data_IF_014966476396
#
_entry.id   IF_014966476396
#
_cell.length_a   1.000
_cell.length_b   1.000
_cell.length_c   1.000
_cell.angle_alpha   90.00
_cell.angle_beta   90.00
_cell.angle_gamma   90.00
#
_symmetry.space_group_name_H-M   'P 1'
#
loop_
_entity.id
_entity.type
_entity.pdbx_description
1 polymer ?
#
# COMPACT_ATOMS: atom_id res chain seq x y z
N UNK A 1 6.30 35.11 36.05
CA UNK A 1 6.29 36.23 34.81
C UNK A 1 7.78 35.88 34.85
N UNK A 2 8.53 35.00 33.59
CA UNK A 2 9.63 34.70 33.45
C UNK A 2 10.48 35.81 33.11
N UNK A 3 11.75 35.71 33.64
CA UNK A 3 12.88 37.12 33.00
C UNK A 3 13.13 37.35 31.80
N UNK A 4 12.49 36.99 30.61
CA UNK A 4 13.04 37.45 29.39
C UNK A 4 12.51 38.49 28.53
N UNK A 5 11.05 39.16 28.61
CA UNK A 5 10.43 39.95 28.49
C UNK A 5 10.86 41.44 28.79
N UNK A 6 12.13 41.72 29.61
CA UNK A 6 12.73 43.34 29.30
C UNK A 6 13.78 43.89 28.81
N UNK A 7 14.07 42.64 27.47
CA UNK A 7 15.10 43.00 26.24
C UNK A 7 14.79 43.73 24.97
N UNK A 8 13.08 43.56 24.55
CA UNK A 8 13.10 43.59 23.28
C UNK A 8 12.67 45.09 23.14
N UNK A 9 13.28 46.09 23.17
CA UNK A 9 12.15 47.18 23.00
C UNK A 9 12.88 48.07 21.97
N UNK A 10 14.12 47.26 21.28
CA UNK A 10 14.78 47.90 19.94
C UNK A 10 14.26 46.70 18.99
N UNK A 11 13.49 45.80 19.27
CA UNK A 11 13.45 44.81 18.40
C UNK A 11 12.06 44.81 17.00
N UNK A 12 12.68 44.72 15.75
CA UNK A 12 11.50 45.03 15.07
C UNK A 12 10.39 44.11 15.14
N UNK A 13 9.26 44.74 14.82
CA UNK A 13 7.88 43.75 14.68
C UNK A 13 7.82 42.72 14.06
N UNK A 14 7.62 41.35 14.91
CA UNK A 14 7.36 40.49 14.12
C UNK A 14 6.94 40.35 12.85
N UNK A 15 7.77 39.80 11.62
CA UNK A 15 7.31 39.75 10.38
C UNK A 15 5.87 38.54 10.45
N UNK A 16 5.12 39.00 9.84
CA UNK A 16 3.96 38.66 9.93
C UNK A 16 3.58 37.63 8.94
N UNK A 17 3.11 36.79 9.19
CA UNK A 17 3.19 35.57 8.01
C UNK A 17 4.21 34.26 7.97
N UNK A 18 5.13 34.55 8.55
CA UNK A 18 6.14 33.07 8.62
C UNK A 18 5.74 31.86 8.67
N UNK A 19 4.74 31.69 9.29
CA UNK A 19 3.86 30.38 8.85
C UNK A 19 2.99 30.08 7.92
N UNK A 20 2.78 31.11 7.35
CA UNK A 20 2.16 30.46 5.57
C UNK A 20 3.70 30.74 4.65
N UNK A 21 4.13 31.10 4.99
CA UNK A 21 5.26 30.99 4.14
C UNK A 21 6.27 29.12 4.25
N UNK A 22 5.74 28.59 5.62
CA UNK A 22 6.85 27.74 6.01
C UNK A 22 6.05 26.17 5.11
N UNK A 23 4.43 26.66 5.22
CA UNK A 23 3.54 25.63 4.89
C UNK A 23 3.64 25.31 3.76
N UNK A 24 2.96 26.59 2.86
CA UNK A 24 3.71 27.02 1.13
C UNK A 24 5.06 25.75 0.69
N UNK A 25 6.19 26.43 1.32
CA UNK A 25 7.49 25.70 1.05
C UNK A 25 6.90 24.42 1.25
N UNK A 26 7.09 23.32 2.54
CA UNK A 26 6.74 22.11 2.42
C UNK A 26 5.76 21.30 1.83
N UNK A 27 4.59 22.59 1.39
CA UNK A 27 4.12 21.84 0.19
C UNK A 27 4.37 21.85 -1.16
N UNK A 28 4.90 22.56 -1.62
CA UNK A 28 5.89 22.82 -3.12
C UNK A 28 7.13 21.64 -3.18
N UNK A 29 7.46 21.43 -1.97
CA UNK A 29 8.73 20.51 -1.90
C UNK A 29 8.04 19.19 -2.10
N UNK A 30 6.51 18.90 -1.12
CA UNK A 30 6.21 17.74 -1.13
C UNK A 30 6.14 17.24 -2.14
N UNK A 31 5.05 18.10 -3.40
CA UNK A 31 4.49 17.83 -4.28
C UNK A 31 6.08 17.28 -5.89
N UNK A 32 6.95 18.58 -5.28
CA UNK A 32 8.40 18.01 -6.10
C UNK A 32 8.52 16.60 -5.99
N UNK A 33 8.47 15.89 -4.75
CA UNK A 33 9.24 14.67 -4.35
C UNK A 33 8.14 13.75 -4.85
N UNK A 34 6.40 13.95 -4.96
CA UNK A 34 5.68 13.29 -5.43
C UNK A 34 6.05 13.21 -7.22
N UNK A 35 6.44 13.98 -7.56
CA UNK A 35 6.41 14.47 -9.16
C UNK A 35 7.35 13.27 -9.66
N UNK A 36 8.71 13.49 -8.64
CA UNK A 36 10.08 12.89 -9.13
C UNK A 36 10.16 11.32 -9.04
N UNK A 37 9.05 10.97 -7.45
CA UNK A 37 8.92 9.37 -7.41
C UNK A 37 7.52 8.93 -8.44
N UNK A 38 7.08 9.36 -9.10
CA UNK A 38 6.01 9.12 -10.09
C UNK A 38 6.61 9.12 -11.59
N UNK A 39 7.22 10.04 -11.66
CA UNK A 39 8.50 9.79 -12.98
C UNK A 39 9.59 8.56 -13.06
N UNK A 40 10.20 8.38 -12.03
CA UNK A 40 11.09 7.27 -11.72
C UNK A 40 10.04 5.80 -11.62
N UNK A 41 9.08 5.63 -11.07
CA UNK A 41 8.26 4.42 -10.97
C UNK A 41 7.62 4.20 -12.52
N UNK A 42 7.67 5.25 -13.59
CA UNK A 42 7.76 4.78 -14.98
C UNK A 42 8.11 4.39 -15.93
N UNK A 43 9.65 4.27 -15.68
CA UNK A 43 11.21 3.83 -15.85
C UNK A 43 11.38 2.32 -15.21
N UNK A 44 10.35 1.99 -14.43
CA UNK A 44 10.34 0.08 -13.89
C UNK A 44 8.90 -0.48 -15.20
N UNK A 45 10.01 -0.63 -15.86
CA UNK A 45 9.02 -1.85 -16.78
C UNK A 45 9.70 -3.26 -15.94
N UNK A 46 8.55 -3.67 -15.51
CA UNK A 46 8.84 -5.37 -14.90
C UNK A 46 8.95 -6.12 -16.03
N UNK A 47 10.43 -6.50 -16.67
CA UNK A 47 10.06 -7.64 -17.21
C UNK A 47 9.58 -8.57 -17.06
N UNK A 48 7.96 -9.04 -17.19
CA UNK A 48 7.33 -10.26 -16.93
C UNK A 48 7.65 -11.34 -16.92
N UNK A 49 8.36 -12.03 -16.31
CA UNK A 49 9.16 -13.03 -15.66
C UNK A 49 7.89 -13.91 -15.45
N UNK A 50 6.80 -13.95 -16.88
CA UNK A 50 6.10 -15.07 -17.11
C UNK A 50 6.79 -16.77 -16.97
N UNK A 51 6.76 -16.74 -15.53
CA UNK A 51 6.79 -18.58 -15.94
C UNK A 51 5.43 -19.23 -15.80
N UNK A 52 5.35 -19.64 -16.80
CA UNK A 52 4.18 -20.25 -17.38
C UNK A 52 4.15 -21.62 -16.25
N UNK A 53 3.45 -21.38 -14.82
CA UNK A 53 2.66 -22.58 -14.43
C UNK A 53 1.44 -22.58 -15.37
N UNK A 54 2.12 -24.02 -15.85
CA UNK A 54 1.03 -24.99 -16.64
C UNK A 54 0.38 -26.05 -16.22
N UNK A 55 -0.76 -25.37 -15.19
CA UNK A 55 -1.84 -25.80 -14.62
C UNK A 55 -2.84 -25.96 -15.30
N UNK A 56 -3.28 -26.41 -16.52
CA UNK A 56 -4.03 -27.58 -16.44
C UNK A 56 -4.97 -28.88 -15.73
N UNK A 57 -6.15 -28.24 -15.48
CA UNK A 57 -7.27 -29.17 -15.44
C UNK A 57 -8.19 -28.25 -15.09
N UNK A 58 -9.37 -28.81 -15.81
CA UNK A 58 -11.05 -28.15 -16.08
C UNK A 58 -11.60 -29.20 -14.67
N UNK A 59 -12.45 -28.28 -14.07
CA UNK A 59 -13.51 -29.26 -12.97
C UNK A 59 -14.32 -30.02 -13.84
N UNK A 60 -14.15 -31.12 -13.39
CA UNK A 60 -16.01 -31.69 -13.69
C UNK A 60 -16.78 -31.71 -12.29
N UNK A 61 -18.07 -31.38 -12.92
CA UNK A 61 -19.00 -30.87 -12.27
C UNK A 61 -19.26 -32.42 -11.83
N UNK A 62 -20.43 -32.18 -10.31
CA UNK A 62 -21.18 -33.10 -9.44
C UNK A 62 -22.04 -32.70 -9.36
N UNK A 63 -23.68 -33.52 -9.68
CA UNK A 63 -24.95 -33.29 -9.56
C UNK A 63 -25.15 -33.44 -8.40
N UNK A 64 -26.21 -32.27 -8.48
CA UNK A 64 -27.33 -31.82 -6.78
C UNK A 64 -28.05 -33.26 -6.72
N UNK A 65 -27.80 -33.84 -5.53
CA UNK A 65 -29.39 -35.18 -5.08
C UNK A 65 -30.30 -34.60 -4.68
N UNK A 66 -31.38 -35.27 -5.49
CA UNK A 66 -32.46 -34.86 -5.70
C UNK A 66 -33.48 -34.53 -4.39
N UNK A 67 -34.36 -33.32 -4.39
CA UNK A 67 -35.27 -32.90 -3.64
C UNK A 67 -36.54 -34.55 -3.20
N UNK A 68 -36.29 -34.77 -1.61
CA UNK A 68 -37.68 -35.98 -1.31
C UNK A 68 -38.61 -34.84 -0.59
N UNK A 69 -39.89 -35.35 -2.00
CA UNK A 69 -41.06 -34.66 -0.85
C UNK A 69 -41.71 -35.28 0.15
N UNK A 70 -41.82 -34.78 1.39
CA UNK A 70 -42.65 -35.68 2.22
C UNK A 70 -44.05 -34.73 2.28
N UNK A 71 -44.85 -35.59 1.65
CA UNK A 71 -46.83 -35.17 2.08
C UNK A 71 -47.04 -34.71 3.46
N UNK A 72 -47.95 -33.46 3.57
CA UNK A 72 -48.83 -33.57 4.50
C UNK A 72 -49.22 -34.30 5.00
N UNK A 73 -49.82 -34.84 6.03
CA UNK A 73 -50.91 -35.15 7.28
C UNK A 73 -52.01 -34.34 6.64
N UNK A 74 -53.13 -34.79 7.22
CA UNK A 74 -54.68 -34.22 6.97
C UNK A 74 -55.17 -33.77 8.39
N UNK A 75 -56.33 -32.48 7.99
CA UNK A 75 -56.88 -32.00 9.30
C UNK A 75 -57.57 -32.93 9.84
N UNK A 76 -57.77 -32.92 11.44
CA UNK A 76 -59.21 -33.10 12.25
C UNK A 76 -59.93 -32.31 11.90
N UNK A 77 -61.16 -32.73 11.44
CA UNK A 77 -62.21 -31.91 11.76
C UNK A 77 -63.55 -32.86 12.83
N UNK A 78 -63.85 -32.25 14.03
CA UNK A 78 -64.75 -32.24 14.62
C UNK A 78 -65.30 -30.79 15.53
N UNK A 79 -66.92 -30.52 15.00
CA UNK A 79 -67.41 -29.88 15.13
C UNK A 79 -69.05 -30.77 15.44
N UNK A 80 -69.41 -30.82 16.54
CA UNK A 80 -70.24 -31.53 16.63
C UNK A 80 -71.17 -30.73 17.68
N UNK A 81 -72.23 -29.83 17.09
CA UNK A 81 -73.45 -29.19 17.64
C UNK A 81 -74.65 -29.98 17.70
N UNK A 82 -74.91 -30.32 18.65
CA UNK A 82 -76.22 -30.95 19.06
C UNK A 82 -77.12 -30.28 19.70
N UNK A 83 -78.13 -29.55 18.99
CA UNK A 83 -79.50 -28.51 20.36
C UNK A 83 -80.19 -29.40 20.32
N UNK A 84 -81.16 -28.94 21.67
CA UNK A 84 -82.70 -29.06 22.05
C UNK A 84 -83.12 -30.43 21.78
N UNK A 85 -84.45 -30.80 22.49
CA UNK A 85 -85.46 -29.86 23.34
C UNK A 85 -85.85 -30.91 24.58
N UNK A 86 -86.94 -29.72 25.10
CA UNK A 86 -88.18 -30.22 26.09
C UNK A 86 -88.44 -31.33 26.67
N UNK A 87 -89.17 -31.55 27.08
CA UNK A 87 -90.60 -31.27 27.54
C UNK A 87 -91.05 -31.09 29.09
N UNK A 88 -91.96 -29.92 29.64
CA UNK A 88 -92.54 -29.57 30.35
C UNK A 88 -93.38 -30.91 30.65
N UNK A 89 -94.07 -30.51 31.64
CA UNK A 89 -94.97 -29.60 33.00
C UNK A 89 -95.36 -30.22 34.18
N UNK A 90 -95.23 -30.24 35.11
CA UNK A 90 -96.22 -30.34 36.11
C UNK A 90 -96.63 -29.05 37.11
N UNK A 91 -97.96 -28.40 36.78
CA UNK A 91 -99.01 -27.59 37.36
C UNK A 91 -99.08 -27.45 38.93
N UNK A 92 -98.43 -26.76 40.00
CA UNK A 92 -99.53 -26.89 40.96
C UNK A 92 -99.71 -25.42 41.35
N UNK A 93 -100.72 -24.75 41.19
CA UNK A 93 -101.63 -23.69 41.18
C UNK A 93 -100.81 -23.17 42.98
N UNK A 94 -101.17 -22.11 43.28
CA UNK A 94 -100.52 -21.54 44.25
C UNK A 94 -101.40 -21.05 45.61
N UNK A 95 -101.27 -21.02 46.93
CA UNK A 95 -101.63 -20.38 48.12
C UNK A 95 -101.74 -19.01 47.53
N UNK A 96 -102.77 -17.77 48.69
CA UNK A 96 -103.07 -16.72 49.00
C UNK A 96 -101.68 -16.17 49.26
N UNK A 97 -101.61 -14.77 48.85
CA UNK A 97 -100.80 -14.07 49.80
C UNK A 97 -101.34 -12.84 51.03
N UNK A 98 -100.62 -13.55 52.50
CA UNK A 98 -100.94 -12.65 53.42
C UNK A 98 -99.91 -11.48 53.91
N UNK A 99 -100.79 -10.61 54.05
CA UNK A 99 -100.20 -9.33 54.47
C UNK A 99 -98.44 -8.34 54.48
N UNK A 100 -99.15 -7.21 54.20
CA UNK A 100 -98.38 -5.95 53.59
C UNK A 100 -98.25 -5.43 54.81
N UNK A 101 -96.58 -5.26 55.08
CA UNK A 101 -95.78 -3.93 55.36
C UNK A 101 -94.49 -4.58 55.93
N UNK A 102 -94.04 -5.52 56.91
CA UNK A 102 -93.08 -6.26 56.93
C UNK A 102 -92.22 -6.35 55.89
N UNK A 103 -92.63 -7.12 55.13
CA UNK A 103 -91.39 -7.58 53.67
C UNK A 103 -90.93 -6.23 53.04
N UNK A 104 -91.41 -5.56 52.76
CA UNK A 104 -91.03 -4.53 51.96
C UNK A 104 -89.86 -3.84 52.81
N UNK A 105 -89.97 -4.07 53.99
CA UNK A 105 -88.85 -3.19 54.82
C UNK A 105 -87.64 -4.35 54.78
N UNK A 106 -87.89 -5.68 54.67
CA UNK A 106 -86.88 -6.65 54.33
C UNK A 106 -86.41 -6.35 52.89
N UNK A 107 -87.11 -6.54 51.80
CA UNK A 107 -86.46 -6.29 51.26
C UNK A 107 -85.95 -5.28 50.53
N UNK A 108 -85.78 -3.82 51.08
CA UNK A 108 -85.66 -2.79 50.61
C UNK A 108 -84.28 -3.12 51.52
N UNK A 109 -84.34 -3.67 52.97
CA UNK A 109 -83.19 -3.89 53.84
C UNK A 109 -81.80 -4.60 52.87
N UNK A 110 -82.57 -5.98 51.98
CA UNK A 110 -81.84 -6.82 51.46
C UNK A 110 -81.24 -6.06 49.89
N UNK A 111 -81.92 -5.34 49.21
CA UNK A 111 -82.06 -4.18 48.14
C UNK A 111 -80.54 -3.24 48.71
N UNK A 112 -80.37 -2.92 49.59
CA UNK A 112 -79.66 -1.75 50.02
C UNK A 112 -78.30 -2.50 50.49
N UNK A 113 -78.14 -4.08 51.23
CA UNK A 113 -77.06 -4.57 51.42
C UNK A 113 -76.67 -5.39 49.90
N UNK A 114 -77.23 -5.47 48.64
CA UNK A 114 -76.86 -6.03 47.45
C UNK A 114 -75.81 -4.95 46.71
N UNK A 115 -76.67 -3.54 47.02
CA UNK A 115 -75.93 -2.54 46.03
C UNK A 115 -74.80 -1.98 47.19
N UNK A 116 -74.78 -2.40 48.36
CA UNK A 116 -73.37 -1.67 49.25
C UNK A 116 -72.54 -2.72 49.00
N UNK A 117 -72.32 -4.02 48.63
CA UNK A 117 -71.85 -5.17 48.83
C UNK A 117 -71.31 -5.40 46.82
N UNK A 118 -72.46 -4.62 46.02
CA UNK A 118 -71.95 -4.54 44.71
C UNK A 118 -70.90 -2.99 44.95
N UNK A 119 -70.99 -2.09 45.58
CA UNK A 119 -70.25 -0.97 45.28
C UNK A 119 -69.11 -1.46 46.12
N UNK A 120 -68.50 -2.17 47.11
CA UNK A 120 -67.52 -3.04 48.06
C UNK A 120 -66.98 -3.37 46.81
N UNK A 121 -67.42 -4.64 45.83
CA UNK A 121 -66.97 -5.45 45.07
C UNK A 121 -66.17 -4.09 44.11
N UNK A 122 -67.12 -3.00 43.48
CA UNK A 122 -66.46 -2.53 42.36
C UNK A 122 -65.04 -1.36 42.96
N UNK A 123 -65.59 -1.24 44.19
CA UNK A 123 -64.05 -0.36 44.84
C UNK A 123 -63.03 -1.49 44.99
N UNK A 124 -63.32 -2.62 45.38
CA UNK A 124 -62.05 -3.55 45.71
C UNK A 124 -61.57 -4.10 43.81
N UNK A 125 -62.52 -4.12 42.87
CA UNK A 125 -61.46 -4.40 41.46
C UNK A 125 -60.85 -3.41 41.20
N UNK A 126 -61.64 -2.12 41.42
CA UNK A 126 -61.01 -0.62 40.89
C UNK A 126 -59.23 -0.76 41.43
N UNK A 127 -59.26 -1.13 43.25
CA UNK A 127 -58.23 -0.95 43.88
C UNK A 127 -56.88 -1.97 43.12
N UNK A 128 -58.01 -3.18 42.35
CA UNK A 128 -56.53 -4.40 42.24
C UNK A 128 -55.96 -4.08 40.70
N UNK A 129 -57.09 -3.38 39.73
CA UNK A 129 -56.48 -2.84 38.87
C UNK A 129 -55.80 -1.86 38.83
N UNK A 130 -56.17 -0.55 39.69
CA UNK A 130 -54.87 0.69 39.93
C UNK A 130 -53.72 -0.19 40.57
N UNK A 131 -54.12 -1.53 41.02
CA UNK A 131 -52.48 -1.74 41.73
C UNK A 131 -51.48 -2.94 41.11
N UNK A 132 -52.14 -3.05 40.20
CA UNK A 132 -51.77 -3.95 38.78
C UNK A 132 -51.68 -2.83 37.75
N UNK A 133 -52.06 -1.54 37.94
CA UNK A 133 -51.32 -1.04 36.41
C UNK A 133 -49.97 -0.26 37.05
N UNK A 134 -49.73 0.25 38.41
CA UNK A 134 -48.46 0.68 39.30
C UNK A 134 -47.42 -0.63 38.83
N UNK A 135 -48.08 -1.83 39.04
CA UNK A 135 -46.78 -2.64 39.30
C UNK A 135 -46.67 -3.17 37.63
N UNK A 136 -47.16 -3.03 36.69
CA UNK A 136 -46.91 -2.89 35.43
C UNK A 136 -45.84 -1.72 35.04
N UNK A 137 -46.01 -0.39 35.66
CA UNK A 137 -45.40 0.59 35.08
C UNK A 137 -44.32 0.56 35.55
N UNK A 138 -43.86 0.05 37.40
CA UNK A 138 -43.09 0.27 37.94
C UNK A 138 -41.67 -1.07 37.23
N UNK A 139 -42.91 -2.31 36.77
CA UNK A 139 -41.75 -3.24 35.94
C UNK A 139 -41.47 -3.01 34.38
N UNK A 140 -42.12 -2.49 33.59
CA UNK A 140 -41.91 -1.50 32.77
C UNK A 140 -40.62 -0.19 32.80
N UNK A 141 -40.42 0.03 33.64
CA UNK A 141 -39.20 1.37 34.28
C UNK A 141 -38.36 0.46 34.84
N UNK A 142 -38.58 -0.64 35.37
CA UNK A 142 -37.46 -1.81 35.82
C UNK A 142 -36.74 -1.98 34.60
N UNK A 143 -37.22 -2.64 33.83
CA UNK A 143 -36.92 -3.11 32.77
C UNK A 143 -36.52 -2.19 31.67
N UNK A 144 -36.35 -1.21 31.50
CA UNK A 144 -36.38 -0.02 30.33
C UNK A 144 -34.95 0.69 30.96
N UNK A 145 -34.98 0.61 32.60
CA UNK A 145 -33.54 1.63 33.33
C UNK A 145 -32.93 0.02 33.53
N UNK A 146 -32.85 -1.53 33.47
CA UNK A 146 -31.97 -2.50 33.22
C UNK A 146 -31.68 -2.56 31.81
N UNK A 147 -32.62 -2.14 30.93
CA UNK A 147 -31.87 -2.24 29.23
C UNK A 147 -30.94 -0.73 29.29
N UNK A 148 -31.28 -0.14 29.50
CA UNK A 148 -30.61 0.94 29.29
C UNK A 148 -28.71 0.73 30.07
N UNK A 149 -29.18 0.23 31.71
CA UNK A 149 -27.65 0.12 32.02
C UNK A 149 -27.08 -1.24 31.18
N UNK A 150 -27.28 -1.79 30.89
CA UNK A 150 -26.83 -2.80 29.91
C UNK A 150 -26.52 -2.01 28.79
N UNK A 151 -27.27 -1.48 27.64
CA UNK A 151 -26.44 -0.90 26.94
C UNK A 151 -25.37 0.00 27.30
N UNK A 152 -25.32 1.24 28.25
CA UNK A 152 -24.51 1.89 28.75
C UNK A 152 -22.97 0.94 29.03
N UNK A 153 -23.37 -0.13 29.58
CA UNK A 153 -22.45 -1.34 30.49
C UNK A 153 -21.17 -1.70 29.12
N UNK A 154 -22.37 -2.02 27.59
CA UNK A 154 -21.56 -2.44 26.36
C UNK A 154 -21.23 -1.36 25.93
N UNK A 155 -21.48 0.02 25.57
CA UNK A 155 -20.83 1.31 25.41
C UNK A 155 -19.70 1.43 25.82
N UNK A 156 -19.39 1.61 27.43
CA UNK A 156 -18.04 1.74 28.05
C UNK A 156 -16.93 0.31 27.67
N UNK A 157 -17.58 -0.62 27.82
CA UNK A 157 -16.78 -2.01 27.11
C UNK A 157 -16.17 -1.69 25.91
N UNK A 158 -17.18 -1.52 24.83
CA UNK A 158 -16.87 -1.25 23.12
C UNK A 158 -15.60 -0.07 23.15
N UNK A 159 -15.96 1.06 24.14
CA UNK A 159 -14.80 2.40 23.86
C UNK A 159 -13.86 2.10 24.22
N UNK A 160 -13.68 1.04 25.82
CA UNK A 160 -12.32 0.92 26.33
C UNK A 160 -11.83 -0.58 25.63
N UNK A 161 -12.28 -1.12 25.01
CA UNK A 161 -11.74 -1.92 24.05
C UNK A 161 -11.33 -1.05 23.03
N UNK A 162 -11.94 -0.43 22.20
CA UNK A 162 -11.22 0.83 21.09
C UNK A 162 -10.25 1.66 21.58
N UNK A 163 -9.99 1.99 23.13
CA UNK A 163 -8.92 2.61 23.37
C UNK A 163 -7.79 1.90 23.39
N UNK A 164 -8.02 0.90 24.77
CA UNK A 164 -6.73 -0.49 24.72
C UNK A 164 -6.35 -0.93 23.24
N UNK A 165 -7.10 -1.37 22.43
CA UNK A 165 -6.85 -1.75 21.29
C UNK A 165 -5.59 -0.75 19.73
N UNK A 166 -6.13 0.93 20.26
CA UNK A 166 -5.55 1.77 19.57
C UNK A 166 -4.22 2.11 20.33
N UNK A 167 -3.87 2.09 21.63
CA UNK A 167 -3.32 2.52 22.48
C UNK A 167 -1.90 1.22 21.92
N UNK A 168 -2.37 -0.04 21.84
CA UNK A 168 -1.68 -1.06 21.69
C UNK A 168 -1.32 -0.91 20.13
N UNK A 169 -1.74 -0.52 19.32
CA UNK A 169 -1.52 -0.40 18.03
C UNK A 169 -0.38 0.89 17.65
N UNK A 170 -0.21 2.01 18.61
CA UNK A 170 0.37 2.72 18.98
C UNK A 170 1.71 2.18 19.50
N UNK A 171 1.73 1.18 20.46
CA UNK A 171 2.85 0.79 20.81
C UNK A 171 3.49 -0.07 19.96
N UNK A 172 3.01 -0.70 19.33
CA UNK A 172 3.33 -1.74 18.23
C UNK A 172 3.95 -0.99 17.02
N UNK A 173 3.61 0.36 16.52
CA UNK A 173 4.18 1.53 15.81
C UNK A 173 5.24 1.98 16.03
N UNK A 174 5.42 2.62 17.49
CA UNK A 174 6.22 3.00 18.32
C UNK A 174 7.59 2.11 18.86
N UNK A 175 7.04 0.67 18.53
CA UNK A 175 8.53 -0.16 18.59
C UNK A 175 8.91 -0.67 17.66
N UNK A 176 8.45 -0.65 16.37
CA UNK A 176 8.78 -0.52 14.77
C UNK A 176 9.72 0.32 14.67
N UNK A 177 8.89 1.51 14.94
CA UNK A 177 9.64 3.05 14.53
C UNK A 177 10.93 2.83 15.35
N UNK A 178 11.25 2.51 16.54
CA UNK A 178 12.31 2.37 17.26
C UNK A 178 13.02 1.47 16.95
N UNK A 179 12.83 0.25 16.35
CA UNK A 179 13.72 -1.01 15.98
C UNK A 179 13.73 -0.55 14.26
N UNK A 180 13.51 0.13 13.45
CA UNK A 180 13.99 0.68 12.53
C UNK A 180 14.52 1.92 12.61
N UNK A 181 14.67 2.44 13.49
CA UNK A 181 15.79 3.95 13.77
C UNK A 181 17.08 2.95 14.60
N UNK A 182 16.72 2.14 15.31
CA UNK A 182 18.05 0.84 15.65
C UNK A 182 18.50 0.56 14.51
N UNK A 183 18.18 -0.31 13.79
CA UNK A 183 18.71 -0.93 12.77
C UNK A 183 19.37 -0.01 11.70
N UNK A 184 18.53 1.00 11.48
CA UNK A 184 19.41 1.67 10.34
C UNK A 184 20.40 2.69 11.43
N UNK A 185 20.86 2.51 12.55
CA UNK A 185 21.59 2.99 12.97
C UNK A 185 23.16 2.14 13.06
N UNK A 186 22.80 0.97 13.83
CA UNK A 186 23.76 0.04 13.63
C UNK A 186 24.03 -0.53 12.42
N UNK A 187 23.09 -0.25 10.74
CA UNK A 187 24.08 -0.43 9.78
C UNK A 187 24.99 1.18 9.32
N UNK A 188 24.34 1.87 9.38
CA UNK A 188 25.01 3.13 9.72
C UNK A 188 26.74 3.36 10.33
N UNK A 189 26.62 2.90 11.57
CA UNK A 189 27.30 2.30 12.40
C UNK A 189 28.53 1.05 11.51
N UNK A 190 27.84 -0.10 11.21
CA UNK A 190 28.50 -0.95 10.58
C UNK A 190 29.77 -0.17 9.44
N UNK A 191 28.67 0.35 8.32
CA UNK A 191 29.08 1.07 6.92
C UNK A 191 30.20 1.94 7.51
N UNK A 192 29.98 2.62 8.56
CA UNK A 192 31.08 3.17 8.91
C UNK A 192 32.29 2.70 9.51
N UNK A 193 32.34 2.07 10.06
CA UNK A 193 33.67 1.11 10.84
C UNK A 193 34.24 0.72 9.51
N UNK A 194 33.07 -0.23 8.87
CA UNK A 194 33.50 -0.66 7.24
C UNK A 194 34.63 -0.25 6.90
N UNK A 195 34.26 1.07 6.30
CA UNK A 195 34.50 2.51 5.34
C UNK A 195 35.87 2.89 6.27
N UNK A 196 35.68 3.16 7.29
CA UNK A 196 37.31 3.08 8.27
C UNK A 196 38.48 2.26 7.86
N UNK A 197 38.04 0.61 8.06
CA UNK A 197 38.68 -0.33 7.95
C UNK A 197 39.35 0.00 7.09
N UNK A 198 38.48 0.17 5.81
CA UNK A 198 39.01 0.09 4.36
C UNK A 198 39.74 1.30 4.03
N UNK A 199 39.39 2.60 4.47
CA UNK A 199 40.54 4.14 4.77
C UNK A 199 41.76 2.81 5.17
N UNK A 200 41.90 2.87 6.22
CA UNK A 200 42.73 2.34 6.96
C UNK A 200 44.06 1.40 6.05
N UNK A 201 43.48 0.69 5.50
CA UNK A 201 44.39 -0.40 4.68
C UNK A 201 44.62 0.07 3.91
N UNK A 202 43.47 0.93 2.79
CA UNK A 202 43.98 1.93 1.88
C UNK A 202 45.52 2.57 1.96
N UNK A 203 45.50 3.37 3.17
CA UNK A 203 46.32 4.14 3.79
C UNK A 203 47.47 3.48 4.17
N UNK A 204 47.68 2.24 4.74
CA UNK A 204 48.89 0.99 4.50
C UNK A 204 49.24 0.71 2.92
N UNK A 205 48.57 0.60 2.51
CA UNK A 205 49.00 0.04 1.11
C UNK A 205 49.47 1.07 0.48
N UNK A 206 48.93 2.50 0.49
CA UNK A 206 49.89 3.59 -0.42
C UNK A 206 51.21 4.06 0.36
N UNK A 207 51.56 3.74 1.79
CA UNK A 207 52.30 4.04 2.40
C UNK A 207 53.95 2.76 1.78
N UNK A 208 53.06 1.58 1.68
CA UNK A 208 54.49 0.61 1.32
C UNK A 208 54.05 0.36 -0.23
N UNK A 209 53.61 1.16 -0.84
CA UNK A 209 53.75 2.00 -2.42
C UNK A 209 54.84 2.95 -2.74
N UNK A 210 54.41 3.47 -1.80
CA UNK A 210 55.43 4.89 -1.37
C UNK A 210 56.62 5.01 -0.79
N UNK A 211 56.81 3.61 0.01
CA UNK A 211 58.15 3.42 0.38
C UNK A 211 58.98 2.21 -0.72
N UNK A 212 58.37 1.83 -0.91
CA UNK A 212 59.02 0.52 -2.27
C UNK A 212 59.47 1.60 -3.51
N UNK A 213 58.72 2.65 -3.75
CA UNK A 213 58.76 3.62 -4.92
C UNK A 213 60.25 4.24 -4.50
N UNK A 214 60.32 4.93 -3.38
CA UNK A 214 61.38 5.32 -2.74
C UNK A 214 62.68 4.63 -2.95
N UNK A 215 62.65 3.29 -2.62
CA UNK A 215 63.51 2.77 -2.19
C UNK A 215 63.93 1.93 -3.91
N UNK A 216 63.06 2.10 -4.69
CA UNK A 216 63.19 1.86 -5.98
C UNK A 216 64.39 2.71 -6.86
N UNK A 217 63.80 4.37 -6.39
CA UNK A 217 64.78 5.13 -7.03
C UNK A 217 65.93 5.05 -6.30
N UNK A 218 66.08 5.19 -4.89
CA UNK A 218 67.58 4.71 -4.23
C UNK A 218 68.76 3.72 -4.94
N UNK A 219 67.93 2.63 -5.05
CA UNK A 219 68.58 1.64 -5.82
C UNK A 219 69.33 1.84 -7.19
N UNK A 220 68.18 2.81 -7.91
CA UNK A 220 68.38 3.37 -9.74
C UNK A 220 69.13 4.16 -9.43
N UNK A 221 69.41 5.43 -8.43
CA UNK A 221 70.61 6.12 -8.06
C UNK A 221 71.68 5.90 -8.05
N UNK A 222 71.95 4.26 -7.90
CA UNK A 222 72.98 3.68 -7.74
C UNK A 222 73.72 2.77 -8.73
N UNK A 223 72.91 2.95 -9.68
CA UNK A 223 73.29 2.49 -11.04
C UNK A 223 73.26 3.13 -12.40
N UNK A 224 74.00 4.14 -12.34
CA UNK A 224 74.11 4.87 -13.25
C UNK A 224 75.39 4.71 -13.79
N UNK A 225 75.27 3.54 -14.49
CA UNK A 225 76.11 3.07 -16.04
C UNK A 225 75.23 2.13 -16.86
N UNK A 226 74.55 2.85 -18.00
CA UNK A 226 74.15 2.27 -19.13
C UNK A 226 73.51 3.34 -20.12
N UNK A 227 74.11 3.80 -20.85
CA UNK A 227 73.66 5.06 -22.08
C UNK A 227 72.61 4.21 -23.22
N UNK A 228 71.90 3.27 -22.66
CA UNK A 228 71.41 2.19 -23.95
C UNK A 228 69.96 1.81 -23.44
N UNK A 229 69.08 2.75 -22.46
CA UNK A 229 67.50 2.66 -22.35
C UNK A 229 66.69 2.32 -23.21
N UNK A 230 66.60 2.08 -23.91
CA UNK A 230 66.07 2.06 -25.48
C UNK A 230 63.87 1.53 -24.67
N UNK A 231 63.90 2.33 -23.91
CA UNK A 231 62.40 2.14 -23.00
C UNK A 231 61.07 2.51 -24.10
N UNK A 232 60.58 1.50 -24.93
CA UNK A 232 59.71 1.90 -25.31
C UNK A 232 57.97 1.75 -24.75
N UNK A 233 58.41 2.23 -23.37
CA UNK A 233 57.20 1.72 -22.05
C UNK A 233 56.35 3.02 -21.85
N UNK A 234 56.36 3.95 -22.99
CA UNK A 234 55.56 5.52 -22.41
C UNK A 234 54.35 5.18 -23.55
N UNK A 235 53.56 4.31 -24.56
CA UNK A 235 52.55 4.25 -25.26
C UNK A 235 51.34 3.43 -24.21
N UNK A 236 50.61 4.67 -24.37
CA UNK A 236 48.82 4.34 -23.92
C UNK A 236 48.24 3.31 -24.63
N UNK A 237 47.85 2.47 -23.89
CA UNK A 237 47.21 0.97 -24.56
C UNK A 237 45.74 0.86 -25.08
N UNK A 238 45.88 2.64 -25.18
CA UNK A 238 44.13 2.94 -26.07
C UNK A 238 44.36 3.28 -27.37
N UNK A 239 43.28 3.41 -27.78
CA UNK A 239 43.47 4.02 -29.47
C UNK A 239 43.60 5.47 -29.42
N UNK A 240 44.68 5.49 -30.65
CA UNK A 240 45.05 6.97 -30.92
C UNK A 240 43.95 8.17 -31.17
N UNK A 241 43.83 9.36 -30.78
CA UNK A 241 42.71 10.18 -30.70
C UNK A 241 42.27 10.38 -32.28
N UNK A 242 43.43 10.17 -33.05
CA UNK A 242 42.98 10.41 -34.59
C UNK A 242 42.27 9.13 -35.48
N UNK A 243 42.30 8.06 -34.53
CA UNK A 243 41.96 6.84 -34.89
C UNK A 243 40.46 6.56 -35.04
N UNK A 244 39.16 7.16 -34.23
CA UNK A 244 38.25 6.95 -34.27
C UNK A 244 37.49 8.15 -35.57
N UNK A 245 38.38 9.32 -35.67
CA UNK A 245 38.55 10.18 -37.44
C UNK A 245 38.16 9.33 -38.14
N UNK A 246 39.23 8.97 -38.39
CA UNK A 246 39.59 8.32 -39.39
C UNK A 246 38.35 6.70 -40.03
N UNK A 247 38.40 6.19 -39.13
CA UNK A 247 36.96 5.51 -39.29
C UNK A 247 35.98 5.79 -39.29
N UNK A 248 35.18 6.78 -39.22
CA UNK A 248 34.10 7.68 -39.61
C UNK A 248 34.35 8.04 -40.68
N UNK A 249 35.59 8.75 -41.29
CA UNK A 249 35.70 9.35 -42.68
C UNK A 249 35.87 7.72 -44.11
N UNK A 250 36.32 7.06 -42.89
CA UNK A 250 36.47 5.67 -44.31
C UNK A 250 34.95 5.29 -44.39
N UNK A 251 33.76 4.87 -43.34
CA UNK A 251 32.89 4.69 -43.24
C UNK A 251 31.77 5.73 -43.68
N UNK A 252 31.64 7.28 -43.34
CA UNK A 252 30.71 7.76 -43.75
C UNK A 252 30.26 8.26 -45.00
N UNK A 253 31.01 8.35 -45.89
CA UNK A 253 30.94 7.99 -47.58
C UNK A 253 30.21 7.00 -48.06
N UNK A 254 29.81 5.64 -47.27
CA UNK A 254 28.85 4.95 -47.72
C UNK A 254 27.81 4.59 -46.98
N UNK A 255 27.54 5.96 -46.36
CA UNK A 255 26.25 5.70 -45.73
C UNK A 255 25.20 6.67 -46.73
N UNK A 256 24.41 5.50 -46.78
CA UNK A 256 22.97 5.91 -48.04
C UNK A 256 21.80 6.12 -47.37
N UNK A 257 21.66 7.75 -47.32
CA UNK A 257 20.55 8.08 -46.45
C UNK A 257 19.71 8.63 -47.16
N UNK A 258 18.50 8.79 -47.26
CA UNK A 258 17.77 10.00 -48.11
C UNK A 258 16.39 10.65 -47.48
N UNK A 259 16.11 9.74 -46.28
CA UNK A 259 14.89 10.08 -45.41
C UNK A 259 15.24 11.61 -44.31
N UNK A 260 14.23 12.68 -44.19
CA UNK A 260 14.91 13.87 -43.15
C UNK A 260 14.06 13.09 -41.70
N UNK A 261 15.06 13.03 -41.03
CA UNK A 261 14.91 12.55 -39.88
C UNK A 261 14.74 13.76 -38.66
N UNK A 262 13.80 13.73 -37.77
CA UNK A 262 13.68 15.40 -37.26
C UNK A 262 14.58 15.21 -35.78
N UNK A 263 14.94 13.63 -35.30
CA UNK A 263 16.15 13.57 -33.99
C UNK A 263 17.39 13.01 -34.66
N UNK A 264 18.31 13.93 -34.10
CA UNK A 264 19.51 14.35 -34.24
C UNK A 264 20.59 13.07 -33.84
N UNK A 265 19.78 11.85 -33.15
CA UNK A 265 20.51 10.72 -32.07
C UNK A 265 21.58 10.29 -32.55
N UNK A 266 22.57 9.80 -32.16
CA UNK A 266 23.44 8.91 -32.70
C UNK A 266 23.01 7.43 -32.60
N UNK A 267 23.20 6.56 -33.67
CA UNK A 267 23.66 5.59 -33.49
C UNK A 267 24.79 5.07 -33.27
N UNK A 268 24.95 3.75 -32.19
CA UNK A 268 26.01 3.17 -31.79
C UNK A 268 25.89 2.47 -31.80
N UNK A 269 27.61 1.63 -32.95
CA UNK A 269 27.30 0.18 -33.84
C UNK A 269 28.77 -0.18 -33.06
N UNK A 270 28.76 -1.03 -31.86
CA UNK A 270 30.25 -2.31 -31.98
C UNK A 270 30.75 -2.43 -33.32
N UNK A 271 31.99 -2.49 -33.79
CA UNK A 271 32.65 -2.92 -34.42
C UNK A 271 33.25 -3.81 -34.22
N UNK A 272 33.85 -5.49 -34.84
CA UNK A 272 34.49 -6.36 -34.41
C UNK A 272 35.64 -6.48 -35.68
N UNK A 273 36.63 -6.30 -35.79
CA UNK A 273 37.71 -6.42 -36.61
C UNK A 273 38.47 -7.19 -36.37
N UNK A 274 39.34 -8.04 -37.23
CA UNK A 274 40.45 -8.60 -37.37
C UNK A 274 41.57 -8.25 -37.41
N UNK A 275 42.55 -8.30 -37.13
CA UNK A 275 44.80 -7.63 -37.29
C UNK A 275 44.83 -6.88 -38.20
N UNK A 276 44.48 -7.32 -39.36
CA UNK A 276 44.33 -7.10 -40.21
C UNK A 276 43.87 -5.40 -40.80
N UNK A 277 42.29 -5.08 -40.02
CA UNK A 277 41.61 -4.01 -40.37
C UNK A 277 40.32 -4.97 -41.04
N UNK A 278 39.94 -5.85 -41.21
CA UNK A 278 39.44 -6.43 -41.82
C UNK A 278 38.06 -6.94 -40.83
N UNK A 279 36.24 -6.03 -41.16
CA UNK A 279 35.47 -6.17 -40.27
C UNK A 279 35.20 -7.95 -40.48
N UNK A 280 34.64 -8.19 -39.32
CA UNK A 280 34.39 -9.36 -39.12
C UNK A 280 32.94 -9.36 -38.93
N UNK A 281 32.39 -8.32 -37.99
CA UNK A 281 31.29 -8.52 -37.22
C UNK A 281 30.70 -7.15 -36.91
N UNK A 282 29.58 -7.12 -36.52
CA UNK A 282 29.08 -5.46 -36.62
C UNK A 282 27.11 -5.76 -35.31
N UNK A 283 27.03 -4.84 -34.53
CA UNK A 283 25.93 -5.00 -33.56
C UNK A 283 25.80 -3.57 -32.76
N UNK A 284 24.32 -3.48 -33.44
CA UNK A 284 23.84 -2.31 -33.04
C UNK A 284 23.92 -2.33 -31.53
N UNK A 285 24.25 -1.19 -30.20
CA UNK A 285 24.23 -1.20 -29.16
C UNK A 285 23.14 0.13 -28.57
N UNK A 286 23.54 1.06 -29.60
CA UNK A 286 22.23 1.91 -29.03
C UNK A 286 21.45 2.01 -30.75
N UNK A 287 20.13 2.43 -30.56
CA UNK A 287 18.95 2.78 -31.64
C UNK A 287 19.39 4.62 -32.05
N UNK A 288 19.19 5.02 -32.94
CA UNK A 288 19.38 6.35 -32.88
C UNK A 288 17.47 6.90 -33.03
N UNK A 289 16.36 5.76 -32.49
CA UNK A 289 15.41 6.11 -33.00
C UNK A 289 14.73 6.15 -34.54
N UNK A 290 15.46 6.07 -35.26
CA UNK A 290 15.00 5.20 -36.52
C UNK A 290 16.02 3.86 -37.10
N UNK A 291 14.95 3.20 -37.70
CA UNK A 291 15.69 1.78 -38.57
C UNK A 291 16.02 2.24 -39.44
N UNK A 292 15.52 2.46 -40.68
CA UNK A 292 16.29 3.30 -41.93
C UNK A 292 17.56 3.97 -42.00
N UNK A 293 17.83 4.75 -40.55
CA UNK A 293 19.31 5.24 -40.22
C UNK A 293 19.82 3.86 -39.86
N UNK A 294 19.69 3.47 -38.92
CA UNK A 294 20.49 2.29 -38.23
C UNK A 294 20.96 1.09 -39.14
N UNK A 295 19.76 0.92 -39.93
CA UNK A 295 20.22 0.01 -41.27
C UNK A 295 21.18 0.60 -42.23
N UNK A 296 20.80 1.99 -42.39
CA UNK A 296 22.04 2.54 -43.57
C UNK A 296 23.34 2.41 -43.29
N UNK A 297 23.70 2.95 -41.45
CA UNK A 297 25.24 2.72 -40.83
C UNK A 297 25.26 1.47 -40.96
N UNK A 298 24.18 0.34 -40.71
CA UNK A 298 24.87 -1.09 -40.61
C UNK A 298 25.27 -1.33 -42.24
N UNK A 299 25.10 -0.65 -43.04
CA UNK A 299 25.33 -1.53 -44.60
C UNK A 299 26.55 -0.72 -44.87
N UNK A 300 26.49 0.67 -44.74
CA UNK A 300 28.18 1.58 -44.92
C UNK A 300 29.16 0.39 -44.34
N UNK A 301 29.08 0.32 -42.95
CA UNK A 301 30.08 -0.68 -42.52
C UNK A 301 30.43 -1.72 -42.93
N UNK A 302 29.16 -2.79 -43.65
CA UNK A 302 29.42 -3.97 -44.30
C UNK A 302 30.09 -3.68 -45.77
N UNK A 303 29.61 -2.15 -46.16
CA UNK A 303 30.59 -1.77 -47.60
C UNK A 303 32.10 -1.49 -47.16
N UNK A 304 32.27 -1.20 -46.49
CA UNK A 304 33.28 -0.46 -45.87
C UNK A 304 34.66 -2.00 -46.00
N UNK A 305 34.02 -2.85 -45.44
CA UNK A 305 35.25 -4.15 -45.54
C UNK A 305 36.33 -4.30 -44.50
N UNK A 306 36.76 -2.94 -45.04
CA UNK A 306 38.30 -3.06 -44.26
C UNK A 306 38.30 -1.58 -43.55
N UNK A 307 38.67 -1.40 -42.13
CA UNK A 307 39.18 -0.60 -41.06
C UNK A 307 40.43 -0.10 -41.01
N UNK A 308 40.89 1.27 -41.64
CA UNK A 308 41.98 2.18 -41.42
C UNK A 308 42.71 1.41 -39.72
N UNK A 309 43.78 0.99 -40.00
CA UNK A 309 45.21 1.04 -39.01
C UNK A 309 45.25 2.02 -38.37
N UNK A 310 45.19 2.26 -37.01
CA UNK A 310 45.76 3.42 -35.79
C UNK A 310 47.37 3.40 -36.38
N UNK A 311 47.47 4.55 -35.61
CA UNK A 311 48.86 5.61 -35.64
C UNK A 311 50.13 4.31 -35.22
N UNK A 312 50.19 3.31 -34.01
CA UNK A 312 50.62 2.20 -33.76
C UNK A 312 50.61 0.85 -34.86
N UNK A 313 50.08 0.69 -35.86
CA UNK A 313 49.70 -0.13 -37.10
C UNK A 313 48.63 -1.19 -36.18
N UNK A 314 48.32 -0.90 -35.05
CA UNK A 314 46.77 -2.06 -34.69
C UNK A 314 45.72 -1.79 -34.88
N UNK A 315 44.68 -2.42 -34.65
CA UNK A 315 43.51 -2.16 -35.20
C UNK A 315 42.78 -2.78 -33.87
N UNK A 316 42.52 -1.98 -32.93
CA UNK A 316 41.12 -1.98 -31.91
C UNK A 316 40.20 -3.06 -31.89
N UNK A 317 39.94 -3.80 -30.90
CA UNK A 317 38.55 -4.96 -31.23
C UNK A 317 38.26 -5.01 -29.68
N UNK A 318 36.87 -4.70 -29.57
CA UNK A 318 36.10 -4.32 -30.05
C UNK A 318 35.41 -2.69 -30.03
N UNK A 319 35.16 -2.20 -31.19
CA UNK A 319 34.96 -0.60 -30.73
C UNK A 319 33.61 -0.12 -31.16
N UNK A 320 33.86 0.86 -30.45
CA UNK A 320 31.85 1.51 -30.52
C UNK A 320 31.93 2.66 -31.30
N UNK A 321 31.19 2.61 -32.46
CA UNK A 321 31.28 3.92 -33.30
C UNK A 321 30.00 4.70 -33.03
N UNK A 322 30.22 5.90 -33.29
CA UNK A 322 28.67 6.39 -33.00
C UNK A 322 28.57 7.09 -34.29
N UNK A 323 27.44 7.36 -35.16
CA UNK A 323 26.76 8.04 -36.19
C UNK A 323 26.08 8.70 -36.15
N UNK A 324 25.92 10.25 -36.22
CA UNK A 324 24.50 10.88 -36.20
C UNK A 324 24.25 10.95 -37.65
N UNK A 325 22.77 11.49 -37.87
CA UNK A 325 22.22 12.10 -38.99
C UNK A 325 22.91 13.06 -39.85
N UNK A 326 23.04 14.18 -38.77
CA UNK A 326 23.02 15.35 -39.28
C UNK A 326 24.63 15.94 -39.05
N UNK A 327 25.28 14.89 -38.79
CA UNK A 327 27.15 15.01 -38.85
C UNK A 327 27.86 15.27 -40.15
#
# INVERSE_FOLDING_TARGET
MTAQDKHLEFAPPPADGMGRSLVAALFVHGLLLVALTAGIQWQKDDPLSAEAELWSAVPMAAAPPLAAVEPPPPPEPTPQPKPEPAPKPVVVKPPPPEDNREAEIALAKRRKQLDDEKKLQEAKEAEKRKQLERQKEEDKKAELKKAQEKKDKLKAEEEKRKLDAKLEAKRDDERKEKERKEAKQLQAQKEAQQAAKQAAEDAKKLDTIRSENMRRIAGMAGATGSENATGTALRASGPSDSYGGRIRARIKPNITFTEDIASNTPAEVEVRCAPDGTIVGRKLVKSSGSTAWDNAVLKAIDKTEVLPRDTDGRVHSPLIISFRPRD
#
